data_IF_787353540946
#
_entry.id   IF_787353540946
#
_cell.length_a   1.000
_cell.length_b   1.000
_cell.length_c   1.000
_cell.angle_alpha   90.00
_cell.angle_beta   90.00
_cell.angle_gamma   90.00
#
_symmetry.space_group_name_H-M   'P 1'
#
loop_
_entity.id
_entity.type
_entity.pdbx_description
1 polymer ?
#
# COMPACT_ATOMS: atom_id res chain seq x y z
N UNK A 1 -30.40 11.47 2.02
CA UNK A 1 -29.56 13.09 2.63
C UNK A 1 -29.61 12.55 3.91
N UNK A 2 -28.33 11.70 4.17
CA UNK A 2 -28.33 10.97 5.81
C UNK A 2 -26.38 11.71 6.11
N UNK A 3 -26.38 12.64 7.19
CA UNK A 3 -25.30 13.14 7.37
C UNK A 3 -23.73 11.78 7.67
N UNK A 4 -22.83 11.95 6.73
CA UNK A 4 -21.99 11.22 6.40
C UNK A 4 -20.83 11.65 8.11
N UNK A 5 -21.00 11.18 9.61
CA UNK A 5 -20.26 11.23 10.70
C UNK A 5 -19.08 11.06 11.07
N UNK A 6 -18.00 11.83 10.23
CA UNK A 6 -16.80 11.80 10.70
C UNK A 6 -16.91 12.47 12.15
N UNK A 7 -16.64 11.31 12.79
CA UNK A 7 -16.58 11.79 14.45
C UNK A 7 -14.92 12.21 14.53
N UNK A 8 -15.59 13.58 15.08
CA UNK A 8 -14.02 14.16 15.69
C UNK A 8 -13.31 13.22 17.49
N UNK A 9 -12.39 12.75 17.26
CA UNK A 9 -11.63 11.98 17.82
C UNK A 9 -11.52 13.00 19.57
N UNK A 10 -11.99 12.45 20.30
CA UNK A 10 -12.16 13.52 21.81
C UNK A 10 -10.58 13.06 21.86
N UNK A 11 -9.90 14.22 23.05
CA UNK A 11 -8.87 14.04 23.28
C UNK A 11 -8.31 12.78 24.41
N UNK A 12 -9.50 11.86 24.32
CA UNK A 12 -9.32 10.77 25.46
C UNK A 12 -9.56 9.47 24.65
N UNK A 13 -9.58 9.59 22.65
CA UNK A 13 -8.85 8.51 22.28
C UNK A 13 -7.23 8.69 21.72
N UNK A 14 -6.77 9.78 21.87
CA UNK A 14 -5.66 9.90 21.59
C UNK A 14 -4.31 9.45 22.95
N UNK A 15 -5.00 9.18 23.63
CA UNK A 15 -4.39 8.48 24.89
C UNK A 15 -3.76 7.06 25.15
N UNK A 16 -4.73 6.89 24.57
CA UNK A 16 -5.07 5.27 24.32
C UNK A 16 -3.33 4.39 23.41
N UNK A 17 -2.81 5.21 22.81
CA UNK A 17 -1.72 4.46 22.08
C UNK A 17 -0.17 4.45 22.73
N UNK A 18 -0.80 4.01 24.22
CA UNK A 18 0.41 3.52 24.89
C UNK A 18 1.12 2.50 23.85
N UNK A 19 2.73 2.75 23.50
CA UNK A 19 3.56 1.86 23.08
C UNK A 19 3.42 0.48 23.12
N UNK A 20 2.68 -0.63 22.51
CA UNK A 20 2.81 -1.95 23.31
C UNK A 20 4.10 -2.14 24.02
N UNK A 21 3.65 -3.17 25.47
CA UNK A 21 4.82 -3.12 26.50
C UNK A 21 5.96 -4.21 25.44
N UNK A 22 6.93 -3.68 25.48
CA UNK A 22 8.27 -4.27 24.74
C UNK A 22 8.26 -6.03 25.38
N UNK A 23 7.73 -6.81 24.27
CA UNK A 23 8.02 -8.61 24.46
C UNK A 23 9.81 -8.82 24.70
N UNK A 24 9.47 -9.60 25.59
CA UNK A 24 11.01 -10.13 26.03
C UNK A 24 11.76 -10.77 24.38
N UNK A 25 12.68 -10.19 24.20
CA UNK A 25 13.65 -10.97 23.13
C UNK A 25 13.22 -9.96 21.99
N UNK A 26 12.64 -9.20 21.72
CA UNK A 26 12.34 -8.07 20.37
C UNK A 26 13.32 -7.19 20.26
N UNK A 27 14.16 -7.32 19.53
CA UNK A 27 15.15 -6.08 19.44
C UNK A 27 14.20 -4.43 18.94
N UNK A 28 15.18 -3.46 19.68
CA UNK A 28 14.33 -2.50 19.51
C UNK A 28 14.54 -2.04 17.91
N UNK A 29 13.34 -0.99 17.89
CA UNK A 29 12.91 -1.08 16.91
C UNK A 29 14.33 0.14 16.21
N UNK A 30 14.53 0.23 14.51
CA UNK A 30 15.36 1.20 14.56
C UNK A 30 14.64 2.57 13.95
N UNK A 31 15.20 3.79 14.60
CA UNK A 31 15.11 4.67 13.90
C UNK A 31 15.06 5.29 12.71
N UNK A 32 13.91 5.86 11.99
CA UNK A 32 13.95 6.24 10.94
C UNK A 32 13.04 7.57 10.63
N UNK A 33 13.65 8.99 9.89
CA UNK A 33 13.05 10.16 9.81
C UNK A 33 12.35 10.11 8.45
N UNK A 34 12.74 8.98 8.07
CA UNK A 34 11.50 8.95 6.93
C UNK A 34 12.12 7.64 6.56
N UNK A 35 11.05 7.39 5.07
CA UNK A 35 11.24 6.13 4.73
C UNK A 35 9.78 6.06 3.33
N UNK A 36 10.76 5.47 2.16
CA UNK A 36 10.10 5.20 0.20
C UNK A 36 9.69 3.98 0.58
N UNK A 37 8.42 3.80 0.67
CA UNK A 37 8.16 2.16 0.01
C UNK A 37 7.00 2.71 -1.37
N UNK A 38 7.72 1.16 -2.18
CA UNK A 38 7.37 1.05 -3.37
C UNK A 38 6.21 -0.17 -3.14
N UNK A 39 4.86 -0.23 -3.50
CA UNK A 39 4.71 -1.34 -3.89
C UNK A 39 4.76 -1.58 -5.17
N UNK A 40 4.32 -2.66 -5.81
CA UNK A 40 4.20 -2.86 -7.33
C UNK A 40 4.08 -4.19 -7.63
N UNK A 41 3.03 -4.28 -8.83
CA UNK A 41 2.47 -5.36 -9.32
C UNK A 41 1.16 -5.51 -10.31
N UNK A 42 1.01 -6.02 -10.77
CA UNK A 42 -0.65 -6.08 -11.88
C UNK A 42 -1.22 -5.38 -11.43
N UNK A 43 -2.26 -4.48 -12.24
CA UNK A 43 -3.13 -3.64 -12.41
C UNK A 43 -4.25 -4.79 -11.66
N UNK A 44 -4.56 -6.04 -11.60
CA UNK A 44 -5.60 -6.75 -10.85
C UNK A 44 -4.90 -7.01 -9.65
N UNK A 45 -3.39 -7.24 -9.12
CA UNK A 45 -2.40 -7.64 -7.97
C UNK A 45 -3.27 -6.58 -6.87
N UNK A 46 -4.38 -5.25 -7.30
CA UNK A 46 -4.56 -4.48 -6.05
C UNK A 46 -3.56 -3.51 -5.08
N UNK A 47 -2.24 -2.94 -5.84
CA UNK A 47 -1.52 -2.36 -5.12
C UNK A 47 -1.65 -0.81 -4.99
N UNK A 48 -2.76 -0.28 -5.47
CA UNK A 48 -3.67 1.35 -5.17
C UNK A 48 -3.73 0.95 -3.93
N UNK A 49 -4.78 -0.26 -3.41
CA UNK A 49 -5.46 -0.71 -2.79
C UNK A 49 -4.60 -0.52 -1.42
N UNK A 50 -3.69 -1.36 -1.50
CA UNK A 50 -2.81 -1.93 -0.72
C UNK A 50 -1.68 -0.71 0.18
N UNK A 51 -1.38 0.35 -1.18
CA UNK A 51 -0.73 1.83 -0.73
C UNK A 51 -1.44 2.46 -0.25
N UNK A 52 -3.39 2.88 -0.17
CA UNK A 52 -3.92 3.68 0.20
C UNK A 52 -3.81 3.41 1.54
N UNK A 53 -4.47 2.00 1.81
CA UNK A 53 -4.22 1.03 3.15
C UNK A 53 -3.31 1.71 4.19
N UNK A 54 -1.70 1.50 3.64
CA UNK A 54 -0.69 1.79 4.46
C UNK A 54 -0.42 3.25 4.07
N UNK A 55 -0.85 4.13 3.99
CA UNK A 55 -1.33 5.03 3.65
C UNK A 55 -2.05 6.14 4.89
N UNK A 56 -3.58 5.15 4.90
CA UNK A 56 -4.18 5.99 5.49
C UNK A 56 -3.67 5.05 7.92
N UNK A 57 -2.87 3.92 7.43
CA UNK A 57 -2.04 3.87 9.05
C UNK A 57 -1.62 4.65 9.75
N UNK A 58 -0.89 5.07 8.29
CA UNK A 58 0.60 5.70 8.63
C UNK A 58 0.32 7.57 9.10
N UNK A 59 -0.73 8.17 8.51
CA UNK A 59 -1.80 8.94 8.56
C UNK A 59 -2.23 9.24 10.01
N UNK A 60 -3.22 7.82 10.55
CA UNK A 60 -3.24 7.86 11.58
C UNK A 60 -2.53 7.53 12.99
N UNK A 61 -0.72 6.77 12.84
CA UNK A 61 0.27 7.07 13.27
C UNK A 61 0.48 8.23 14.27
N UNK A 62 0.00 9.51 12.98
CA UNK A 62 0.63 10.82 12.70
C UNK A 62 1.69 11.22 12.02
N UNK A 63 2.34 10.20 10.98
CA UNK A 63 3.16 10.56 10.14
C UNK A 63 2.62 11.60 9.31
N UNK A 64 3.78 12.72 8.96
CA UNK A 64 3.48 13.24 7.19
C UNK A 64 3.64 12.07 6.27
N UNK A 65 3.06 12.44 5.49
CA UNK A 65 3.02 11.58 4.07
C UNK A 65 3.51 12.32 2.43
N UNK A 66 3.21 11.65 1.73
CA UNK A 66 3.11 12.01 0.52
C UNK A 66 3.03 11.05 -0.65
N UNK A 67 2.23 10.24 -1.41
CA UNK A 67 2.23 9.27 -2.62
C UNK A 67 2.16 9.50 -3.69
N UNK A 68 2.55 8.88 -4.65
CA UNK A 68 2.80 8.51 -5.69
C UNK A 68 2.16 7.49 -6.30
N UNK A 69 1.07 7.42 -6.85
CA UNK A 69 0.07 6.29 -7.62
C UNK A 69 0.76 6.17 -9.07
N UNK A 70 1.10 4.95 -9.48
CA UNK A 70 1.33 4.60 -11.11
C UNK A 70 0.57 3.42 -11.58
N UNK A 71 -0.16 3.61 -12.45
CA UNK A 71 -0.91 3.00 -13.19
C UNK A 71 -0.27 2.69 -14.46
N UNK A 72 -0.78 1.38 -15.20
CA UNK A 72 -0.44 0.64 -16.02
C UNK A 72 -0.18 1.59 -17.52
N UNK A 73 1.11 1.32 -17.97
CA UNK A 73 1.38 2.01 -19.16
C UNK A 73 0.34 1.70 -20.76
N UNK A 74 -0.16 0.78 -20.43
CA UNK A 74 -1.00 0.74 -21.41
C UNK A 74 -2.55 -0.39 -20.85
N UNK A 75 -3.48 0.14 -21.52
CA UNK A 75 -4.99 0.12 -21.27
C UNK A 75 -5.29 -1.63 -21.60
N UNK A 76 -5.34 -2.36 -20.40
CA UNK A 76 -5.40 -3.88 -20.94
C UNK A 76 -4.33 -4.83 -21.06
N UNK A 77 -3.10 -4.11 -20.62
CA UNK A 77 -2.13 -4.76 -20.87
C UNK A 77 -2.34 -6.53 -20.31
N UNK A 78 -1.23 -7.83 -20.59
CA UNK A 78 -1.69 -8.90 -20.42
C UNK A 78 -0.77 -8.92 -19.15
N UNK A 79 -1.30 -10.09 -18.18
CA UNK A 79 -0.53 -9.93 -16.92
C UNK A 79 0.90 -10.48 -17.02
N UNK A 80 1.55 -9.96 -16.07
CA UNK A 80 3.32 -10.22 -15.84
C UNK A 80 4.03 -9.64 -17.01
N UNK A 81 3.40 -8.79 -17.69
CA UNK A 81 4.06 -8.33 -18.69
C UNK A 81 4.63 -6.52 -18.38
N UNK A 82 5.55 -5.74 -18.52
CA UNK A 82 6.04 -4.62 -18.25
C UNK A 82 4.93 -3.53 -18.32
N UNK A 83 4.64 -3.81 -19.55
CA UNK A 83 3.46 -2.63 -19.98
C UNK A 83 1.80 -2.53 -18.90
N UNK A 84 1.75 -3.86 -18.13
CA UNK A 84 1.27 -4.18 -17.34
C UNK A 84 1.11 -3.88 -15.76
N UNK A 85 2.30 -3.33 -15.38
CA UNK A 85 2.81 -3.16 -14.11
C UNK A 85 2.12 -1.48 -13.44
N UNK A 86 1.45 -1.95 -12.30
CA UNK A 86 0.90 -0.99 -11.60
C UNK A 86 2.11 -0.56 -10.21
N UNK A 87 2.11 0.45 -9.99
CA UNK A 87 2.72 0.35 -8.55
C UNK A 87 2.35 1.81 -8.01
N UNK A 88 2.20 1.72 -6.38
CA UNK A 88 2.30 2.66 -5.21
C UNK A 88 3.26 3.09 -4.71
N UNK A 89 3.71 4.30 -4.71
CA UNK A 89 4.97 4.73 -3.79
C UNK A 89 4.60 5.45 -2.97
N UNK A 90 5.06 5.41 -1.72
CA UNK A 90 3.95 6.66 -0.33
C UNK A 90 6.08 6.79 0.21
N UNK A 91 6.04 7.92 0.86
CA UNK A 91 6.66 8.67 1.48
C UNK A 91 5.99 8.72 2.67
N UNK A 92 6.97 8.39 3.86
CA UNK A 92 6.09 8.68 5.40
C UNK A 92 8.05 9.36 5.73
N UNK A 93 7.29 10.44 6.73
CA UNK A 93 8.37 10.92 7.56
C UNK A 93 8.10 11.55 9.00
N UNK A 94 9.42 11.85 9.85
CA UNK A 94 8.28 12.26 11.20
C UNK A 94 9.04 13.71 11.33
N UNK A 95 8.94 14.40 9.91
CA UNK A 95 9.17 15.70 9.82
C UNK A 95 7.76 16.58 8.54
N UNK A 96 7.69 17.43 8.29
CA UNK A 96 6.85 18.03 6.82
C UNK A 96 7.48 17.78 5.84
N UNK A 97 6.73 16.72 5.15
CA UNK A 97 7.22 16.70 3.52
C UNK A 97 6.29 17.16 2.15
N UNK A 98 7.17 17.52 1.64
CA UNK A 98 6.37 18.14 0.24
C UNK A 98 6.66 17.22 -1.03
N UNK A 99 7.24 16.30 -1.41
CA UNK A 99 7.28 15.22 -2.33
C UNK A 99 6.88 13.77 -1.87
N UNK A 100 6.37 12.69 -3.27
CA UNK A 100 6.40 11.73 -2.87
C UNK A 100 7.54 10.47 -2.61
N UNK A 101 8.49 11.76 -2.81
CA UNK A 101 10.35 11.14 -2.42
C UNK A 101 10.45 10.67 -4.06
N UNK A 102 12.02 10.57 -4.38
CA UNK A 102 11.95 10.63 -5.96
C UNK A 102 12.55 8.59 -6.14
N UNK A 103 13.10 7.70 -4.86
CA UNK A 103 13.43 6.70 -5.08
C UNK A 103 12.89 6.20 -3.84
N UNK A 104 12.23 4.64 -3.99
CA UNK A 104 12.19 4.03 -2.90
C UNK A 104 13.33 3.16 -2.00
N UNK A 105 13.47 3.52 -0.58
CA UNK A 105 13.96 2.41 -0.05
C UNK A 105 13.39 0.90 -0.04
N UNK A 106 12.50 0.80 -0.36
CA UNK A 106 11.78 -0.77 -0.18
C UNK A 106 11.35 -0.64 -1.45
N UNK A 107 11.29 -2.02 -1.75
CA UNK A 107 10.77 -2.25 -3.21
C UNK A 107 9.39 -3.60 -3.05
N UNK A 108 8.65 -3.65 -2.69
CA UNK A 108 7.62 -4.80 -2.75
C UNK A 108 6.81 -5.20 -4.22
N UNK A 109 7.76 -6.42 -4.30
CA UNK A 109 7.88 -6.87 -6.27
C UNK A 109 6.90 -8.07 -6.13
N UNK A 110 5.25 -7.86 -6.35
CA UNK A 110 4.62 -9.27 -6.50
C UNK A 110 4.79 -9.74 -7.32
N UNK A 111 5.42 -9.76 -8.84
CA UNK A 111 5.84 -10.72 -9.38
C UNK A 111 7.20 -10.17 -10.08
N UNK A 112 7.88 -11.03 -11.53
CA UNK A 112 9.15 -10.65 -12.01
C UNK A 112 8.73 -9.24 -13.03
N UNK A 113 8.02 -9.29 -13.44
CA UNK A 113 7.59 -7.97 -14.35
C UNK A 113 7.36 -6.33 -13.83
N UNK A 114 7.11 -6.52 -12.14
CA UNK A 114 7.20 -5.45 -10.93
C UNK A 114 8.61 -5.56 -10.99
N UNK A 115 9.06 -6.30 -10.12
CA UNK A 115 10.67 -6.11 -10.35
C UNK A 115 11.35 -5.45 -11.28
N UNK A 116 11.23 -6.09 -12.49
CA UNK A 116 12.26 -5.70 -13.81
C UNK A 116 12.02 -4.31 -13.66
N UNK A 117 10.76 -3.91 -13.47
CA UNK A 117 10.39 -2.26 -13.96
C UNK A 117 10.33 -1.27 -13.18
N UNK A 118 10.72 -1.75 -11.87
CA UNK A 118 10.95 -0.92 -11.11
C UNK A 118 12.43 -0.94 -10.28
N UNK A 119 13.21 -1.82 -10.40
CA UNK A 119 14.59 -2.48 -9.65
C UNK A 119 15.93 -1.50 -9.84
N UNK A 120 15.32 -0.59 -11.19
CA UNK A 120 16.50 0.50 -10.99
C UNK A 120 16.45 1.45 -10.37
N UNK A 121 15.56 2.20 -9.78
CA UNK A 121 15.27 2.97 -9.42
C UNK A 121 15.46 2.47 -7.62
N UNK A 122 15.73 1.56 -7.52
CA UNK A 122 16.04 0.97 -5.84
C UNK A 122 17.78 1.47 -6.03
N UNK A 123 18.19 2.12 -4.67
CA UNK A 123 19.78 2.62 -4.65
C UNK A 123 20.08 0.81 -4.14
N UNK A 124 21.54 1.01 -3.89
CA UNK A 124 22.36 -0.08 -3.71
C UNK A 124 21.96 0.08 -2.38
N UNK A 125 22.21 -1.31 -1.60
CA UNK A 125 21.83 -1.49 -0.57
C UNK A 125 20.39 -1.81 -0.28
N UNK A 126 18.98 -0.86 -0.82
CA UNK A 126 17.83 -1.19 -0.67
C UNK A 126 17.26 -2.55 0.05
N UNK A 127 16.01 -2.64 0.08
CA UNK A 127 15.03 -3.81 0.42
C UNK A 127 14.74 -4.17 -0.94
N UNK A 128 14.38 -5.33 -1.15
CA UNK A 128 13.30 -6.21 -1.84
C UNK A 128 12.43 -7.27 -1.29
N UNK A 129 10.87 -6.52 -1.11
CA UNK A 129 10.44 -7.76 -0.66
C UNK A 129 9.62 -8.42 -1.94
N UNK A 130 9.92 -9.79 -2.02
CA UNK A 130 9.68 -10.39 -3.35
C UNK A 130 8.35 -11.62 -3.20
N UNK A 131 7.19 -11.65 -3.61
CA UNK A 131 6.26 -12.91 -3.94
C UNK A 131 7.69 -13.98 -4.74
N UNK A 132 7.74 -15.01 -3.90
CA UNK A 132 8.30 -15.84 -4.51
C UNK A 132 7.81 -17.30 -5.69
N UNK A 133 6.64 -17.25 -4.74
CA UNK A 133 5.46 -17.83 -5.98
C UNK A 133 4.98 -17.71 -7.54
N UNK A 134 5.39 -16.22 -7.81
CA UNK A 134 5.31 -15.82 -8.82
C UNK A 134 6.57 -15.77 -9.60
N UNK A 135 7.74 -16.03 -8.93
CA UNK A 135 8.72 -16.25 -10.09
C UNK A 135 8.91 -17.42 -10.42
N UNK A 136 7.87 -17.87 -11.52
CA UNK A 136 8.12 -19.28 -12.12
C UNK A 136 8.55 -18.73 -13.68
N UNK A 137 9.04 -20.09 -14.05
CA UNK A 137 9.92 -20.09 -15.40
C UNK A 137 9.15 -19.51 -16.56
N UNK A 138 7.25 -19.34 -16.89
CA UNK A 138 6.93 -18.60 -17.52
C UNK A 138 6.49 -17.40 -17.49
N UNK A 139 6.36 -16.70 -16.25
CA UNK A 139 6.55 -15.54 -15.56
C UNK A 139 7.71 -14.67 -15.97
N UNK A 140 8.51 -15.54 -15.43
CA UNK A 140 10.17 -15.24 -15.98
C UNK A 140 10.43 -14.84 -17.50
N UNK A 141 10.15 -15.43 -18.41
CA UNK A 141 10.34 -15.56 -19.80
C UNK A 141 8.91 -14.50 -20.47
N UNK A 142 8.54 -14.12 -19.91
CA UNK A 142 6.90 -13.27 -20.38
C UNK A 142 8.14 -11.75 -20.42
N UNK A 143 8.78 -11.80 -19.23
CA UNK A 143 9.70 -10.14 -19.36
C UNK A 143 10.79 -10.25 -19.59
N UNK A 144 11.31 -11.57 -20.25
CA UNK A 144 13.06 -11.99 -20.65
C UNK A 144 14.26 -11.95 -19.47
N UNK A 145 13.24 -12.86 -18.42
CA UNK A 145 14.70 -13.41 -17.91
C UNK A 145 14.92 -14.64 -17.96
N UNK A 146 16.25 -15.31 -18.10
CA UNK A 146 16.70 -16.40 -18.35
C UNK A 146 16.30 -17.22 -17.32
N UNK A 147 17.16 -16.12 -16.28
CA UNK A 147 17.21 -17.11 -15.06
C UNK A 147 16.09 -16.62 -13.81
N UNK A 148 16.31 -17.12 -12.83
CA UNK A 148 15.26 -16.88 -11.88
C UNK A 148 16.16 -15.69 -10.89
N UNK A 149 16.21 -14.02 -10.62
CA UNK A 149 17.23 -13.14 -10.31
C UNK A 149 16.82 -13.80 -8.96
N UNK A 150 16.11 -14.34 -8.47
CA UNK A 150 16.28 -14.68 -7.32
C UNK A 150 16.96 -15.37 -6.49
N UNK A 151 17.29 -16.42 -7.21
CA UNK A 151 18.71 -17.21 -7.35
C UNK A 151 19.63 -17.30 -7.91
N UNK A 152 20.16 -16.36 -8.91
CA UNK A 152 21.07 -15.83 -9.67
C UNK A 152 22.48 -15.00 -9.16
N UNK A 153 21.97 -14.22 -7.89
CA UNK A 153 23.01 -13.18 -7.61
C UNK A 153 22.47 -12.34 -8.28
N UNK A 154 22.27 -12.04 -9.46
CA UNK A 154 21.73 -10.31 -10.15
C UNK A 154 21.30 -9.83 -9.09
N UNK A 155 20.63 -10.00 -8.18
CA UNK A 155 20.08 -8.74 -6.50
C UNK A 155 21.35 -8.60 -5.77
N UNK A 156 22.51 -9.31 -6.09
CA UNK A 156 23.46 -9.25 -5.04
C UNK A 156 24.04 -7.87 -4.17
N UNK A 157 23.52 -6.58 -4.84
CA UNK A 157 23.58 -5.83 -4.57
C UNK A 157 22.43 -4.53 -3.54
N UNK A 158 21.20 -5.46 -3.70
CA UNK A 158 20.32 -5.46 -2.50
C UNK A 158 20.34 -6.81 -1.66
N UNK A 159 19.54 -5.92 -0.55
CA UNK A 159 18.69 -6.78 0.76
C UNK A 159 17.95 -7.53 -0.24
N UNK A 160 17.87 -9.08 -0.14
CA UNK A 160 16.19 -9.85 -1.04
C UNK A 160 15.95 -10.69 0.01
N UNK A 161 14.29 -10.46 0.40
CA UNK A 161 13.63 -11.31 1.04
C UNK A 161 12.74 -11.97 0.40
N UNK A 162 12.75 -13.43 0.11
CA UNK A 162 11.95 -14.13 -1.13
C UNK A 162 10.69 -14.41 -0.09
N UNK A 163 9.63 -14.20 -0.09
CA UNK A 163 8.47 -14.80 0.33
C UNK A 163 7.34 -15.19 -0.21
N UNK A 164 6.68 -16.50 0.09
CA UNK A 164 5.96 -17.12 -0.57
C UNK A 164 4.57 -16.64 -0.30
N UNK A 165 4.13 -15.49 -0.53
CA UNK A 165 3.32 -14.79 -0.47
C UNK A 165 1.82 -15.61 -0.86
N UNK A 166 1.27 -15.59 -2.07
CA UNK A 166 0.62 -16.80 -2.48
C UNK A 166 0.19 -17.91 -1.94
N UNK A 167 1.21 -18.89 -1.53
CA UNK A 167 1.09 -19.93 -0.79
C UNK A 167 0.40 -20.01 1.12
N UNK A 168 1.68 -18.70 1.49
CA UNK A 168 1.43 -18.05 2.73
C UNK A 168 -0.18 -18.07 2.87
N UNK A 169 -0.93 -17.03 1.86
CA UNK A 169 -2.30 -16.54 1.38
C UNK A 169 -2.96 -17.41 1.57
N UNK A 170 -2.84 -18.19 0.39
CA UNK A 170 -4.29 -19.63 0.74
C UNK A 170 -4.23 -20.46 1.64
N UNK A 171 -2.48 -20.71 2.63
CA UNK A 171 -2.93 -22.03 3.42
C UNK A 171 -4.21 -21.05 4.99
N UNK A 172 -3.43 -19.70 4.81
CA UNK A 172 -4.90 -18.78 5.74
C UNK A 172 -6.09 -18.97 5.51
N UNK A 173 -6.71 -18.87 4.54
CA UNK A 173 -7.51 -18.79 4.54
C UNK A 173 -8.21 -20.21 3.98
N UNK A 174 -7.29 -21.38 3.94
CA UNK A 174 -7.98 -22.45 3.66
C UNK A 174 -9.18 -23.15 4.76
N UNK A 175 -9.08 -22.46 6.10
CA UNK A 175 -9.43 -23.00 7.10
C UNK A 175 -11.25 -22.47 6.62
N UNK A 176 -11.58 -21.69 6.05
CA UNK A 176 -13.01 -20.75 5.61
C UNK A 176 -13.34 -21.16 4.38
N UNK A 177 -12.96 -22.13 4.15
CA UNK A 177 -12.77 -22.71 2.53
C UNK A 177 -12.97 -21.90 1.05
N UNK A 178 -12.35 -20.71 1.38
CA UNK A 178 -12.74 -19.87 0.45
C UNK A 178 -11.90 -20.15 -0.83
N UNK A 179 -12.52 -20.13 -2.16
CA UNK A 179 -12.18 -20.32 -3.20
C UNK A 179 -10.09 -19.99 -3.25
N UNK A 180 -10.08 -21.08 -4.64
CA UNK A 180 -8.88 -20.48 -4.67
C UNK A 180 -8.42 -18.67 -5.14
N UNK A 181 -9.36 -18.92 -6.20
CA UNK A 181 -9.37 -17.75 -6.43
C UNK A 181 -9.69 -16.53 -5.44
N UNK A 182 -10.04 -16.15 -4.86
CA UNK A 182 -10.67 -15.24 -3.52
C UNK A 182 -8.98 -15.62 -2.95
N UNK A 183 -8.46 -16.48 -2.71
CA UNK A 183 -7.63 -16.41 -1.72
C UNK A 183 -5.97 -15.73 -2.47
N UNK A 184 -6.06 -15.91 -3.99
CA UNK A 184 -4.93 -15.54 -4.70
C UNK A 184 -4.86 -13.86 -5.03
N UNK A 185 -6.45 -13.55 -4.87
CA UNK A 185 -6.75 -11.87 -5.10
C UNK A 185 -6.44 -11.39 -3.29
N UNK A 186 -6.25 -12.09 -2.25
CA UNK A 186 -5.90 -11.35 -1.15
C UNK A 186 -4.61 -11.47 -0.59
N UNK A 187 -3.69 -11.87 -1.74
CA UNK A 187 -2.37 -11.94 -1.36
C UNK A 187 -1.76 -10.52 -0.95
N UNK A 188 -2.41 -9.34 -1.63
CA UNK A 188 -2.00 -7.80 -1.60
C UNK A 188 -2.12 -7.60 -0.11
N UNK A 189 -2.98 -8.04 0.65
CA UNK A 189 -3.16 -7.71 2.22
C UNK A 189 -2.33 -8.51 2.77
N UNK A 190 -1.59 -9.52 2.47
CA UNK A 190 -0.53 -10.62 3.31
C UNK A 190 0.67 -9.66 2.91
N UNK A 191 0.97 -8.47 1.56
CA UNK A 191 2.03 -7.70 1.73
C UNK A 191 1.99 -6.49 2.72
N UNK A 192 0.85 -5.95 2.75
CA UNK A 192 0.52 -5.28 3.75
C UNK A 192 0.42 -5.62 5.42
N UNK A 193 -0.09 -6.36 5.62
CA UNK A 193 0.39 -6.94 6.98
C UNK A 193 1.59 -7.27 7.49
N UNK A 194 2.55 -7.87 6.37
CA UNK A 194 4.14 -7.72 6.57
C UNK A 194 4.71 -6.60 6.58
N UNK A 195 3.99 -5.26 5.73
CA UNK A 195 4.83 -4.32 5.84
C UNK A 195 4.34 -3.25 7.19
N UNK A 196 2.88 -3.32 8.05
CA UNK A 196 2.44 -3.20 9.03
C UNK A 196 3.21 -3.13 10.12
N UNK A 197 3.39 -4.72 10.02
CA UNK A 197 4.23 -5.37 11.22
C UNK A 197 5.70 -4.76 10.93
N UNK A 198 6.47 -4.24 10.13
CA UNK A 198 7.82 -4.11 9.67
C UNK A 198 8.26 -2.71 10.45
N UNK A 199 7.17 -2.10 10.16
CA UNK A 199 7.02 -0.57 10.70
C UNK A 199 5.93 -0.04 12.22
N UNK A 200 5.49 -0.95 12.47
CA UNK A 200 4.95 -0.73 13.75
C UNK A 200 3.73 0.09 13.61
N UNK A 201 2.98 -0.68 12.61
CA UNK A 201 1.48 0.18 12.30
C UNK A 201 0.65 -0.74 12.61
N UNK A 202 -0.83 -0.45 13.59
CA UNK A 202 -1.68 -1.07 13.93
C UNK A 202 -2.73 -1.44 12.71
N UNK A 203 -2.74 -2.85 12.34
CA UNK A 203 -3.63 -3.38 11.45
C UNK A 203 -5.07 -3.22 11.72
N UNK A 204 -5.39 -3.26 13.08
CA UNK A 204 -7.54 -2.51 13.71
C UNK A 204 -7.90 -1.70 12.30
N UNK A 205 -7.54 -0.61 11.72
CA UNK A 205 -7.97 0.14 11.00
C UNK A 205 -8.11 -0.35 9.59
N UNK A 206 -7.15 -1.46 9.26
CA UNK A 206 -7.54 -1.90 7.88
C UNK A 206 -8.27 -2.76 7.93
N UNK A 207 -8.37 -4.01 8.75
CA UNK A 207 -9.37 -4.42 9.44
C UNK A 207 -10.95 -4.36 9.21
N UNK A 208 -10.61 -3.37 10.13
CA UNK A 208 -12.46 -2.49 9.98
C UNK A 208 -12.72 -2.15 8.49
N UNK A 209 -11.41 -1.53 7.95
CA UNK A 209 -12.27 -0.78 6.48
C UNK A 209 -12.60 -2.00 5.68
N UNK A 210 -11.83 -3.38 5.88
CA UNK A 210 -12.13 -4.60 4.71
C UNK A 210 -13.26 -4.87 4.84
N UNK A 211 -14.04 -5.23 5.90
CA UNK A 211 -15.17 -5.41 6.97
C UNK A 211 -16.14 -4.78 6.28
N UNK A 212 -15.81 -3.12 6.02
CA UNK A 212 -16.90 -1.84 5.78
C UNK A 212 -16.40 -2.37 3.80
N UNK A 213 -15.59 -2.40 3.41
CA UNK A 213 -15.55 -2.61 2.00
C UNK A 213 -16.23 -3.57 1.04
N UNK A 214 -15.86 -4.94 1.83
CA UNK A 214 -16.30 -6.06 1.09
C UNK A 214 -18.02 -6.35 2.03
N UNK A 215 -18.32 -6.27 2.81
CA UNK A 215 -19.21 -6.03 3.62
C UNK A 215 -20.71 -7.11 3.16
N UNK A 216 -20.71 -6.98 1.72
CA UNK A 216 -21.97 -7.50 1.20
C UNK A 216 -21.24 -8.52 0.39
N UNK A 217 -19.85 -9.33 0.64
CA UNK A 217 -19.01 -10.56 0.29
C UNK A 217 -18.68 -11.00 1.67
N UNK A 218 -18.70 -11.30 2.74
CA UNK A 218 -18.11 -11.60 4.17
C UNK A 218 -17.32 -12.45 3.89
N UNK A 219 -17.14 -13.43 2.93
CA UNK A 219 -16.09 -14.19 2.92
C UNK A 219 -15.23 -13.99 1.86
N UNK A 220 -14.83 -12.94 0.90
CA UNK A 220 -13.97 -11.55 0.67
C UNK A 220 -13.64 -11.71 1.80
N UNK A 221 -14.46 -10.75 2.74
CA UNK A 221 -14.06 -9.87 3.52
C UNK A 221 -13.22 -10.35 4.42
N UNK A 222 -13.69 -11.62 5.10
CA UNK A 222 -13.13 -12.63 6.06
C UNK A 222 -11.61 -13.34 5.29
N UNK A 223 -11.46 -13.33 3.75
CA UNK A 223 -10.17 -13.91 3.40
C UNK A 223 -9.21 -12.98 3.36
N UNK A 224 -9.85 -11.67 3.12
CA UNK A 224 -8.64 -10.37 3.29
C UNK A 224 -8.25 -10.03 4.69
N UNK A 225 -8.99 -9.86 5.17
CA UNK A 225 -8.81 -10.02 6.91
C UNK A 225 -7.66 -11.36 7.62
N UNK A 226 -7.99 -12.71 6.67
CA UNK A 226 -6.80 -13.51 7.75
C UNK A 226 -5.60 -13.40 6.45
N UNK A 227 -5.97 -12.85 5.19
CA UNK A 227 -4.44 -12.88 4.71
C UNK A 227 -3.69 -11.43 5.29
N UNK A 228 -4.41 -10.49 5.68
CA UNK A 228 -4.01 -9.25 6.45
C UNK A 228 -2.90 -10.14 7.79
N UNK A 229 -3.50 -10.62 8.56
CA UNK A 229 -3.34 -11.29 9.68
C UNK A 229 -2.09 -11.96 9.59
N UNK A 230 -1.74 -13.16 8.80
CA UNK A 230 -1.13 -14.07 8.03
C UNK A 230 0.11 -13.33 7.91
N UNK A 231 0.56 -12.27 7.25
CA UNK A 231 1.47 -11.59 6.58
C UNK A 231 1.99 -10.95 7.87
N UNK A 232 1.11 -9.88 9.09
CA UNK A 232 1.37 -9.81 9.94
C UNK A 232 2.25 -10.44 11.33
N UNK A 233 1.55 -11.72 11.24
CA UNK A 233 1.93 -12.77 11.55
C UNK A 233 3.58 -13.70 11.28
N UNK A 234 3.37 -13.34 10.13
CA UNK A 234 4.92 -14.00 9.10
C UNK A 234 5.67 -13.24 9.39
N UNK A 235 5.84 -11.74 9.83
CA UNK A 235 6.82 -10.90 9.89
C UNK A 235 7.51 -11.01 11.44
N UNK A 236 6.42 -11.42 12.20
CA UNK A 236 6.39 -11.80 13.67
C UNK A 236 6.78 -12.63 14.37
N UNK A 237 7.09 -14.21 13.38
CA UNK A 237 7.40 -15.37 13.93
C UNK A 237 8.36 -16.31 12.79
N UNK A 238 8.87 -15.07 12.33
CA UNK A 238 10.49 -15.57 10.75
C UNK A 238 11.44 -14.57 11.10
N UNK A 239 12.61 -15.33 11.47
CA UNK A 239 13.86 -14.50 11.50
C UNK A 239 14.04 -14.01 10.24
N UNK A 240 13.70 -13.91 9.60
CA UNK A 240 14.10 -13.05 7.66
C UNK A 240 13.96 -11.40 8.04
N UNK A 241 13.35 -10.99 8.69
CA UNK A 241 13.04 -9.52 8.89
C UNK A 241 13.82 -9.36 10.65
N UNK A 242 14.47 -9.52 10.59
CA UNK A 242 15.51 -9.12 12.20
C UNK A 242 15.40 -8.07 12.96
N UNK A 243 15.01 -6.85 11.99
CA UNK A 243 14.98 -5.56 12.26
C UNK A 243 13.51 -4.84 11.66
N UNK A 244 13.22 -4.35 12.79
CA UNK A 244 11.61 -3.74 12.55
C UNK A 244 11.55 -2.10 12.94
N UNK A 245 11.15 -1.53 12.16
CA UNK A 245 11.77 0.08 11.72
C UNK A 245 10.48 0.86 12.42
N UNK A 246 10.76 2.34 13.32
CA UNK A 246 10.04 3.14 13.58
C UNK A 246 10.22 4.30 12.93
N UNK A 247 9.37 4.69 12.47
CA UNK A 247 9.22 6.49 11.83
C UNK A 247 7.87 7.21 13.16
N UNK A 248 8.43 7.99 13.55
CA UNK A 248 7.79 8.64 14.62
C UNK A 248 6.50 9.74 14.12
N UNK A 249 6.01 10.30 14.98
CA UNK A 249 4.90 10.82 14.57
C UNK A 249 5.36 12.27 13.59
N UNK A 250 5.06 13.15 13.20
CA UNK A 250 5.29 13.93 12.84
C UNK A 250 5.26 15.56 13.27
N UNK A 251 6.70 16.00 13.37
CA UNK A 251 6.14 17.48 14.54
C UNK A 251 5.51 18.62 13.63
N UNK A 252 4.28 18.18 13.16
CA UNK A 252 3.53 19.27 12.95
C UNK A 252 2.91 20.45 13.92
N UNK A 253 2.60 21.37 13.39
CA UNK A 253 2.11 22.55 13.92
C UNK A 253 0.78 21.88 14.70
N UNK A 254 0.17 22.44 15.72
CA UNK A 254 -1.24 21.55 16.48
C UNK A 254 -2.57 22.18 15.73
N UNK A 255 -3.27 21.27 14.65
CA UNK A 255 -4.46 21.41 13.88
C UNK A 255 -5.42 20.18 13.68
N UNK A 256 -6.03 20.39 12.96
CA UNK A 256 -6.93 19.39 12.15
C UNK A 256 -6.33 19.44 10.81
N UNK A 257 -6.05 17.97 10.65
CA UNK A 257 -5.01 17.37 9.05
C UNK A 257 -6.31 16.29 8.73
N UNK A 258 -5.98 16.84 7.23
CA UNK A 258 -6.82 15.44 6.20
C UNK A 258 -5.66 14.63 5.42
N UNK A 259 -6.16 13.96 4.88
CA UNK A 259 -5.37 13.30 3.99
C UNK A 259 -6.38 13.79 2.45
N UNK A 260 -5.41 14.31 1.41
CA UNK A 260 -6.26 14.42 0.10
C UNK A 260 -5.53 14.33 -0.90
N UNK A 261 -6.08 13.70 -1.85
CA UNK A 261 -5.86 13.61 -3.54
C UNK A 261 -5.98 14.47 -3.81
N UNK A 262 -4.45 14.59 -4.78
CA UNK A 262 -4.55 15.70 -5.59
C UNK A 262 -6.06 16.49 -6.64
N UNK A 263 -6.32 14.82 -7.16
CA UNK A 263 -7.49 15.27 -7.95
C UNK A 263 -9.15 15.65 -7.20
N UNK A 264 -9.13 14.79 -5.77
CA UNK A 264 -10.06 15.76 -5.19
C UNK A 264 -9.94 17.47 -4.36
N UNK A 265 -8.57 17.61 -4.61
CA UNK A 265 -8.20 19.07 -4.16
C UNK A 265 -8.24 19.90 -5.43
N UNK A 266 -8.07 19.27 -6.64
CA UNK A 266 -8.58 20.25 -7.80
C UNK A 266 -9.75 20.44 -8.27
N UNK A 267 -11.01 19.71 -7.80
CA UNK A 267 -12.00 19.61 -7.45
C UNK A 267 -12.73 20.95 -6.40
N UNK A 268 -12.18 20.54 -5.68
CA UNK A 268 -12.65 21.61 -4.68
C UNK A 268 -12.12 22.78 -5.09
N UNK A 269 -10.85 22.98 -5.26
CA UNK A 269 -10.60 24.26 -6.16
C UNK A 269 -11.65 25.00 -7.44
N UNK A 270 -11.75 23.86 -7.97
CA UNK A 270 -13.10 23.99 -9.30
C UNK A 270 -13.94 24.72 -8.73
N UNK A 271 -14.64 23.89 -7.66
CA UNK A 271 -15.62 24.43 -6.94
C UNK A 271 -15.67 25.30 -6.47
N UNK A 272 -14.99 25.93 -5.71
CA UNK A 272 -14.63 27.07 -5.17
C UNK A 272 -14.23 28.43 -6.14
N UNK A 273 -13.80 27.79 -7.31
CA UNK A 273 -13.38 29.10 -8.28
C UNK A 273 -14.62 29.68 -8.97
N UNK A 274 -15.27 28.51 -9.18
CA UNK A 274 -16.88 28.58 -10.14
C UNK A 274 -17.68 29.69 -8.78
N UNK A 275 -18.07 29.26 -7.52
CA UNK A 275 -18.91 29.88 -6.66
C UNK A 275 -18.04 31.18 -6.37
N UNK A 276 -16.87 31.81 -6.31
CA UNK A 276 -16.21 33.41 -6.36
C UNK A 276 -16.55 33.86 -7.43
N UNK A 277 -16.40 33.26 -8.25
CA UNK A 277 -17.06 33.93 -10.00
C UNK A 277 -18.32 33.93 -10.48
N UNK A 278 -18.54 33.88 -9.71
CA UNK A 278 -20.04 33.20 -9.62
C UNK A 278 -20.58 32.64 -11.47
N UNK A 279 -20.08 31.75 -11.47
CA UNK A 279 -20.05 31.21 -12.82
C UNK A 279 -20.86 30.03 -12.59
N UNK A 280 -21.33 29.26 -13.58
CA UNK A 280 -21.31 27.54 -13.86
C UNK A 280 -20.05 27.34 -14.26
N UNK A 281 -19.71 25.70 -13.57
CA UNK A 281 -18.88 24.96 -14.13
C UNK A 281 -19.23 23.89 -14.79
N UNK A 282 -18.58 23.53 -16.00
CA UNK A 282 -18.67 22.74 -16.58
C UNK A 282 -17.23 21.89 -16.84
N UNK A 283 -17.74 20.32 -16.56
CA UNK A 283 -16.84 19.28 -16.83
C UNK A 283 -16.45 19.25 -17.94
N UNK A 284 -15.47 18.97 -19.04
CA UNK A 284 -15.39 17.91 -19.93
C UNK A 284 -14.18 17.03 -19.70
N UNK A 285 -14.22 15.84 -19.74
CA UNK A 285 -13.02 14.70 -19.32
C UNK A 285 -13.01 13.82 -19.72
N UNK A 286 -12.34 12.87 -20.58
CA UNK A 286 -11.75 11.97 -20.95
C UNK A 286 -11.82 10.74 -19.94
N UNK A 287 -12.65 9.80 -20.37
CA UNK A 287 -12.99 8.22 -18.98
C UNK A 287 -11.84 7.84 -19.04
N UNK A 288 -10.94 7.89 -18.33
CA UNK A 288 -9.51 7.42 -17.98
C UNK A 288 -9.12 7.52 -16.58
N UNK A 289 -8.75 6.34 -16.12
CA UNK A 289 -7.83 6.66 -14.73
C UNK A 289 -6.51 6.97 -15.15
N UNK A 290 -6.34 8.14 -14.15
CA UNK A 290 -7.07 8.76 -12.64
C UNK A 290 -7.92 9.67 -12.76
N UNK A 291 -8.11 10.58 -13.80
CA UNK A 291 -8.52 11.00 -14.40
C UNK A 291 -10.45 11.61 -14.05
N UNK A 292 -11.23 10.13 -14.04
CA UNK A 292 -12.49 10.21 -13.80
C UNK A 292 -12.71 10.37 -12.49
N UNK A 293 -11.58 10.33 -11.48
CA UNK A 293 -12.08 10.39 -9.89
C UNK A 293 -12.42 12.38 -10.00
N UNK A 294 -11.59 13.08 -10.69
CA UNK A 294 -12.29 14.49 -10.82
C UNK A 294 -13.74 14.51 -11.09
N UNK A 295 -14.24 13.87 -12.29
CA UNK A 295 -15.73 13.52 -12.58
C UNK A 295 -16.34 13.12 -11.53
N UNK A 296 -16.12 12.19 -10.76
CA UNK A 296 -16.60 11.59 -9.28
C UNK A 296 -16.69 12.34 -9.06
N UNK A 297 -15.71 13.32 -8.23
CA UNK A 297 -15.65 14.25 -7.17
C UNK A 297 -16.96 15.71 -6.90
N UNK A 298 -16.50 16.28 -8.34
CA UNK A 298 -17.42 17.11 -8.59
C UNK A 298 -18.99 16.55 -8.97
N UNK A 299 -19.12 15.54 -9.26
CA UNK A 299 -20.70 15.43 -9.34
C UNK A 299 -21.36 15.27 -7.59
N UNK A 300 -20.69 14.93 -6.53
CA UNK A 300 -20.92 14.93 -5.42
C UNK A 300 -21.62 16.47 -4.76
N UNK A 301 -21.24 17.59 -5.13
CA UNK A 301 -21.29 19.12 -5.08
C UNK A 301 -22.25 19.78 -6.45
N UNK A 302 -23.31 19.02 -7.01
CA UNK A 302 -24.37 19.73 -7.62
C UNK A 302 -25.47 20.20 -6.44
#
# INVERSE_FOLDING_TARGET
VGPNGNGARSEADLDSHQPEKARPGRRKPEKLEKIVIRFAGDSGDGMQLTGDRFTSEAALFGNDLATQPSYPAEIRAPQGTLPGVSSFQIQIADYDILTAGDRPDVLVAMNPAALKANIIDLPIGGLVIANSDEFTKRNLAKVGYDNNPLETGELSDYKVEAVAMTTLTLGAVEAIGASKKDGQRAKNMFALGLLSWMYGRPIETSERFIREKFGRKPDIAEANVLALKAGWNYGETTEAFAVTYEVSPAKLPAGEYRQISGNTALSYGIVTAGQLADLQVMLGSYPITPASDILHELSKHK
#
